data_IF_002486998360
#
_entry.id   IF_002486998360
#
_cell.length_a   1.000
_cell.length_b   1.000
_cell.length_c   1.000
_cell.angle_alpha   90.00
_cell.angle_beta   90.00
_cell.angle_gamma   90.00
#
_symmetry.space_group_name_H-M   'P 1'
#
loop_
_entity.id
_entity.type
_entity.pdbx_description
1 polymer ?
#
# COMPACT_ATOMS: atom_id res chain seq x y z
N UNK A 1 28.01 66.77 19.41
CA UNK A 1 28.09 65.11 20.16
C UNK A 1 27.30 64.22 19.95
N UNK A 2 27.46 63.68 18.63
CA UNK A 2 26.90 62.49 18.09
C UNK A 2 27.37 61.20 19.01
N UNK A 3 26.55 60.28 19.56
CA UNK A 3 26.85 58.98 19.90
C UNK A 3 26.17 58.38 18.67
N UNK A 4 27.06 57.87 18.49
CA UNK A 4 26.88 56.51 17.61
C UNK A 4 26.14 55.45 18.14
N UNK A 5 24.87 54.40 17.74
CA UNK A 5 24.27 53.26 18.45
C UNK A 5 25.47 52.14 18.02
N UNK A 6 26.05 51.15 18.25
CA UNK A 6 26.66 50.40 17.56
C UNK A 6 25.46 49.17 16.73
N UNK A 7 25.80 48.66 15.58
CA UNK A 7 24.96 47.97 14.90
C UNK A 7 25.37 46.42 15.39
N UNK A 8 24.11 45.66 15.68
CA UNK A 8 24.08 44.22 16.22
C UNK A 8 24.00 42.87 15.03
N UNK A 9 25.34 42.53 14.59
CA UNK A 9 25.12 41.78 13.74
C UNK A 9 24.82 40.94 14.41
N UNK A 10 23.73 39.50 14.36
CA UNK A 10 23.33 38.65 14.95
C UNK A 10 24.67 37.35 15.00
N UNK A 11 24.81 36.90 16.23
CA UNK A 11 25.92 36.32 16.64
C UNK A 11 25.42 34.60 15.88
N UNK A 12 26.15 33.49 15.33
CA UNK A 12 26.14 32.50 14.59
C UNK A 12 25.66 31.26 15.86
N UNK A 13 25.50 31.69 16.96
CA UNK A 13 24.54 31.18 18.28
C UNK A 13 23.52 30.66 18.08
N UNK A 14 22.54 31.71 17.36
CA UNK A 14 21.04 31.57 17.40
C UNK A 14 20.52 30.78 16.77
N UNK A 15 21.13 30.74 15.51
CA UNK A 15 20.68 29.62 14.43
C UNK A 15 20.60 27.60 14.70
N UNK A 16 21.41 27.86 16.09
CA UNK A 16 20.90 26.39 16.63
C UNK A 16 19.96 26.34 17.53
N UNK A 17 19.69 27.10 17.76
CA UNK A 17 18.19 26.80 18.54
C UNK A 17 16.84 26.51 18.19
N UNK A 18 16.78 26.58 16.95
CA UNK A 18 15.67 26.40 15.80
C UNK A 18 15.64 24.86 15.51
N UNK A 19 17.00 24.70 15.82
CA UNK A 19 17.30 23.01 15.09
C UNK A 19 17.17 22.02 16.10
N UNK A 20 15.52 22.10 17.26
CA UNK A 20 16.09 21.44 18.31
C UNK A 20 14.68 20.53 17.90
N UNK A 21 13.42 21.37 17.16
CA UNK A 21 12.52 20.56 16.90
C UNK A 21 12.67 19.75 15.89
N UNK A 22 13.71 19.70 15.10
CA UNK A 22 14.35 18.59 13.87
C UNK A 22 15.05 17.69 14.70
N UNK A 23 16.11 17.89 15.59
CA UNK A 23 16.58 16.73 16.45
C UNK A 23 15.63 15.58 17.04
N UNK A 24 14.15 16.29 17.64
CA UNK A 24 13.35 15.24 18.23
C UNK A 24 12.37 14.67 16.75
N UNK A 25 12.82 14.96 15.61
CA UNK A 25 12.04 14.49 14.58
C UNK A 25 13.21 13.06 14.50
N UNK A 26 14.25 13.09 14.50
CA UNK A 26 15.52 11.85 14.20
C UNK A 26 15.47 11.13 15.79
N UNK A 27 14.78 10.98 16.82
CA UNK A 27 14.37 9.84 17.84
C UNK A 27 12.95 9.38 17.23
N UNK A 28 12.06 10.30 16.84
CA UNK A 28 10.63 9.51 16.53
C UNK A 28 10.55 9.25 14.84
N UNK A 29 11.53 9.00 14.53
CA UNK A 29 11.65 7.96 12.77
C UNK A 29 11.59 6.41 12.66
N UNK A 30 11.47 5.88 14.39
CA UNK A 30 10.73 5.13 14.80
C UNK A 30 9.40 4.79 14.34
N UNK A 31 8.93 6.36 13.74
CA UNK A 31 7.47 6.73 13.16
C UNK A 31 7.28 5.82 11.67
N UNK A 32 8.67 6.14 11.04
CA UNK A 32 8.68 4.89 9.79
C UNK A 32 8.80 3.52 10.54
N UNK A 33 8.88 2.83 11.02
CA UNK A 33 8.72 1.76 11.82
C UNK A 33 7.38 1.76 12.37
N UNK A 34 6.65 2.70 12.94
CA UNK A 34 5.32 2.67 12.76
C UNK A 34 4.10 2.62 11.69
N UNK A 35 4.86 3.28 10.46
CA UNK A 35 4.03 3.29 9.05
C UNK A 35 3.93 1.79 8.90
N UNK A 36 4.90 1.09 9.07
CA UNK A 36 5.73 -0.09 9.12
C UNK A 36 4.73 -0.98 10.10
N UNK A 37 5.10 -0.92 11.16
CA UNK A 37 4.18 -1.44 12.23
C UNK A 37 2.47 -0.89 12.57
N UNK A 38 2.27 -0.49 11.89
CA UNK A 38 0.62 -0.07 12.13
C UNK A 38 -0.13 -0.78 11.72
N UNK A 39 0.62 -1.88 10.58
CA UNK A 39 -0.14 -2.99 10.38
C UNK A 39 0.02 -4.17 10.80
N UNK A 40 0.63 -4.56 12.18
CA UNK A 40 1.05 -5.39 12.98
C UNK A 40 0.43 -4.93 14.51
N UNK A 41 -0.39 -4.54 14.79
CA UNK A 41 -0.94 -5.49 15.91
C UNK A 41 -1.50 -7.06 16.47
N UNK A 42 -0.60 -7.65 16.91
CA UNK A 42 -1.17 -8.95 17.65
C UNK A 42 -2.77 -8.91 17.72
N UNK A 43 -3.44 -9.81 16.98
CA UNK A 43 -4.34 -10.33 17.52
C UNK A 43 -4.35 -11.37 18.63
N UNK A 44 -4.77 -11.08 20.05
CA UNK A 44 -4.60 -11.89 20.60
C UNK A 44 -5.98 -12.95 20.88
N UNK A 45 -5.44 -14.06 20.38
CA UNK A 45 -7.01 -14.96 20.32
C UNK A 45 -7.73 -14.80 21.45
N UNK A 46 -9.33 -14.75 21.73
CA UNK A 46 -9.71 -15.12 22.66
C UNK A 46 -10.63 -16.32 22.08
N UNK A 47 -10.39 -17.51 23.11
CA UNK A 47 -11.86 -18.79 22.72
C UNK A 47 -12.61 -18.15 22.92
N UNK A 48 -13.70 -18.72 21.89
CA UNK A 48 -15.22 -18.72 22.42
C UNK A 48 -15.35 -19.90 23.34
N UNK A 49 -16.65 -19.49 24.39
CA UNK A 49 -17.10 -20.49 24.74
C UNK A 49 -18.04 -21.66 24.42
N UNK A 50 -17.87 -22.77 25.42
CA UNK A 50 -18.88 -23.77 23.90
C UNK A 50 -20.08 -24.06 25.01
N UNK A 51 -21.68 -23.96 23.79
CA UNK A 51 -22.71 -24.18 25.10
C UNK A 51 -22.96 -25.27 23.98
N UNK A 52 -23.89 -26.21 24.38
CA UNK A 52 -23.89 -27.47 24.29
C UNK A 52 -25.56 -27.27 24.18
N UNK A 53 -25.88 -28.25 22.61
CA UNK A 53 -26.97 -28.85 22.34
C UNK A 53 -28.40 -28.21 22.40
N UNK A 54 -28.98 -27.83 22.00
CA UNK A 54 -30.11 -28.94 21.57
C UNK A 54 -31.21 -29.21 20.27
N UNK A 55 -31.48 -30.38 19.51
CA UNK A 55 -31.88 -30.77 18.56
C UNK A 55 -33.29 -30.13 17.83
N UNK A 56 -33.68 -29.94 17.03
CA UNK A 56 -34.85 -29.69 16.31
C UNK A 56 -35.32 -29.43 14.61
N UNK A 57 -35.39 -30.80 14.41
CA UNK A 57 -36.60 -30.84 13.41
C UNK A 57 -35.84 -30.49 12.09
N UNK A 58 -36.00 -31.18 11.16
CA UNK A 58 -36.19 -30.88 9.76
C UNK A 58 -36.84 -29.79 9.02
N UNK A 59 -36.16 -28.88 8.05
CA UNK A 59 -36.77 -28.65 6.73
C UNK A 59 -36.25 -28.15 5.67
N UNK A 60 -35.97 -29.51 4.06
CA UNK A 60 -35.43 -29.26 3.59
C UNK A 60 -35.58 -27.99 2.76
N UNK A 61 -34.23 -27.48 2.44
CA UNK A 61 -34.10 -26.18 1.76
C UNK A 61 -34.38 -27.11 0.00
N UNK A 62 -34.82 -25.80 -1.16
CA UNK A 62 -34.68 -26.32 -2.42
C UNK A 62 -33.42 -25.97 -3.15
N UNK A 63 -33.06 -26.86 -3.83
CA UNK A 63 -31.92 -26.89 -4.49
C UNK A 63 -31.58 -25.42 -5.02
N UNK A 64 -29.99 -25.02 -4.25
CA UNK A 64 -29.44 -23.84 -4.35
C UNK A 64 -29.13 -23.91 -5.90
N UNK A 65 -29.57 -22.82 -6.56
CA UNK A 65 -28.88 -22.37 -7.98
C UNK A 65 -27.69 -22.20 -8.09
N UNK A 66 -26.90 -23.40 -9.11
CA UNK A 66 -25.58 -23.92 -9.02
C UNK A 66 -24.76 -22.14 -9.18
N UNK A 67 -23.80 -21.99 -8.36
CA UNK A 67 -22.79 -20.57 -8.43
C UNK A 67 -22.13 -20.73 -9.52
N UNK A 68 -22.67 -19.86 -10.71
CA UNK A 68 -21.92 -20.10 -12.22
C UNK A 68 -20.42 -20.10 -12.00
N UNK A 69 -19.45 -20.84 -12.51
CA UNK A 69 -18.33 -21.03 -12.73
C UNK A 69 -17.66 -19.32 -12.57
N UNK A 70 -16.88 -19.07 -11.63
CA UNK A 70 -16.08 -17.72 -12.11
C UNK A 70 -15.68 -17.72 -13.40
N UNK A 71 -16.45 -16.97 -14.19
CA UNK A 71 -15.65 -16.21 -15.24
C UNK A 71 -14.40 -16.14 -14.99
N UNK A 72 -13.06 -16.50 -15.78
CA UNK A 72 -11.65 -16.01 -15.46
C UNK A 72 -11.76 -14.99 -16.40
N UNK A 73 -11.72 -14.06 -15.56
CA UNK A 73 -11.40 -12.87 -15.69
C UNK A 73 -10.05 -12.24 -16.56
N UNK A 74 -10.14 -11.33 -17.78
CA UNK A 74 -9.09 -11.06 -18.36
C UNK A 74 -8.42 -10.26 -17.91
N UNK A 75 -6.56 -9.94 -18.15
CA UNK A 75 -5.72 -9.60 -17.22
C UNK A 75 -5.06 -9.13 -18.21
N UNK A 76 -4.76 -7.81 -18.24
CA UNK A 76 -3.68 -6.80 -18.98
C UNK A 76 -2.49 -6.21 -18.04
N UNK A 77 -1.79 -7.15 -17.79
CA UNK A 77 -0.36 -6.44 -16.85
C UNK A 77 0.00 -5.04 -17.99
N UNK A 78 -0.17 -4.04 -17.04
CA UNK A 78 0.72 -2.89 -17.32
C UNK A 78 1.89 -2.87 -18.11
N UNK A 79 2.48 -2.40 -19.23
CA UNK A 79 4.01 -2.21 -19.66
C UNK A 79 4.80 -1.92 -18.63
N UNK A 80 6.17 -2.09 -18.48
CA UNK A 80 6.98 -1.85 -18.16
C UNK A 80 6.88 -0.02 -17.79
N UNK A 81 7.30 1.04 -16.80
CA UNK A 81 7.20 1.99 -16.23
C UNK A 81 7.61 2.11 -15.15
N UNK A 82 8.65 3.80 -15.18
CA UNK A 82 9.47 4.50 -14.09
C UNK A 82 8.04 5.46 -13.29
N UNK A 83 7.59 5.51 -12.57
CA UNK A 83 6.72 6.49 -12.20
C UNK A 83 7.39 7.27 -10.52
N UNK A 84 7.63 8.68 -11.14
CA UNK A 84 7.94 9.68 -9.84
C UNK A 84 7.26 10.28 -9.33
N UNK A 85 6.92 10.30 -7.54
CA UNK A 85 5.62 11.04 -7.17
C UNK A 85 7.02 12.41 -6.14
N UNK A 86 5.44 12.95 -6.22
CA UNK A 86 5.82 14.03 -4.95
C UNK A 86 4.51 13.30 -3.91
N UNK A 87 5.30 13.07 -2.65
CA UNK A 87 4.55 12.64 -1.51
C UNK A 87 4.83 13.77 -0.51
N UNK A 88 3.02 13.47 0.23
CA UNK A 88 2.62 14.44 1.02
C UNK A 88 2.48 13.99 2.06
N UNK A 89 2.72 14.25 3.75
CA UNK A 89 2.28 13.87 4.49
C UNK A 89 2.24 14.15 6.04
N UNK A 90 1.54 14.08 6.73
CA UNK A 90 1.20 14.58 7.92
C UNK A 90 1.84 12.91 9.13
N UNK A 91 2.61 13.62 10.21
CA UNK A 91 2.52 12.34 11.19
C UNK A 91 2.74 13.03 12.61
N UNK A 92 1.39 13.27 13.76
CA UNK A 92 1.35 13.46 14.56
C UNK A 92 1.17 15.05 14.41
N UNK A 93 0.48 15.97 13.34
CA UNK A 93 0.30 17.21 13.22
C UNK A 93 1.60 17.91 12.81
N UNK A 94 2.56 17.21 11.88
CA UNK A 94 3.70 17.49 11.73
C UNK A 94 3.63 17.56 9.83
N UNK A 95 3.62 18.31 9.07
CA UNK A 95 3.34 17.79 7.70
C UNK A 95 5.41 17.81 7.12
N UNK A 96 5.05 17.22 6.14
CA UNK A 96 6.72 16.54 5.41
C UNK A 96 6.41 16.64 4.18
N UNK A 97 7.38 16.43 3.23
CA UNK A 97 7.55 15.97 1.81
C UNK A 97 8.73 15.34 1.47
N UNK A 98 8.23 14.71 0.60
CA UNK A 98 9.45 13.76 0.23
C UNK A 98 9.25 12.72 -1.37
N UNK A 99 10.35 12.45 -1.90
CA UNK A 99 10.41 11.70 -3.06
C UNK A 99 9.74 10.43 -3.07
N UNK A 100 8.92 9.61 -3.95
CA UNK A 100 9.11 8.24 -4.58
C UNK A 100 9.27 8.31 -5.57
N UNK A 101 9.44 6.95 -5.56
CA UNK A 101 10.12 6.30 -6.97
C UNK A 101 9.62 4.71 -7.16
N UNK A 102 8.57 4.44 -8.51
CA UNK A 102 8.03 3.17 -8.70
C UNK A 102 8.45 2.78 -9.93
N UNK A 103 9.46 2.06 -10.06
CA UNK A 103 9.79 1.31 -11.14
C UNK A 103 9.00 0.29 -11.05
N UNK A 104 8.39 -0.38 -12.14
CA UNK A 104 8.11 -1.30 -12.70
C UNK A 104 8.19 -2.49 -14.13
N UNK A 105 8.57 -3.60 -13.25
CA UNK A 105 9.46 -3.91 -15.29
C UNK A 105 8.83 -5.25 -15.04
N UNK A 106 8.86 -6.10 -16.30
CA UNK A 106 7.81 -6.92 -16.62
C UNK A 106 8.40 -7.64 -18.12
N UNK A 107 8.56 -8.78 -17.93
CA UNK A 107 8.98 -9.83 -19.45
C UNK A 107 8.28 -10.24 -20.53
N UNK A 108 6.85 -10.28 -19.98
CA UNK A 108 5.37 -11.42 -20.19
C UNK A 108 5.63 -12.32 -19.52
N UNK A 109 6.64 -12.99 -18.65
CA UNK A 109 6.59 -13.94 -17.86
C UNK A 109 6.57 -13.96 -16.06
N UNK A 110 7.35 -13.13 -15.94
CA UNK A 110 7.71 -12.31 -14.38
C UNK A 110 7.81 -11.02 -14.81
N UNK A 111 7.87 -10.25 -13.00
CA UNK A 111 7.83 -8.78 -13.01
C UNK A 111 8.96 -8.67 -11.81
N UNK A 112 9.35 -7.53 -11.40
CA UNK A 112 9.98 -6.74 -10.54
C UNK A 112 9.34 -5.40 -10.52
N UNK A 113 8.97 -5.31 -9.25
CA UNK A 113 8.52 -3.75 -8.21
C UNK A 113 9.33 -3.35 -7.24
N UNK A 114 9.74 -2.07 -7.38
CA UNK A 114 10.35 -1.13 -6.32
C UNK A 114 9.79 -0.12 -6.43
N UNK A 115 9.63 0.09 -5.19
CA UNK A 115 8.53 1.38 -4.18
C UNK A 115 10.30 1.64 -3.57
N UNK A 116 10.48 2.94 -3.96
CA UNK A 116 11.48 3.49 -3.04
C UNK A 116 10.79 5.11 -2.56
N UNK A 117 10.63 5.50 -1.18
CA UNK A 117 10.35 6.30 -0.48
C UNK A 117 12.07 7.20 0.35
N UNK A 118 12.31 8.21 -0.51
CA UNK A 118 13.43 8.75 0.18
C UNK A 118 13.52 10.17 0.66
N UNK A 119 14.41 10.35 1.72
CA UNK A 119 14.36 11.72 2.36
C UNK A 119 16.09 12.04 2.25
N UNK A 120 16.33 13.21 1.87
CA UNK A 120 17.68 13.46 2.12
C UNK A 120 18.28 13.27 3.34
N UNK A 121 18.04 14.00 4.57
CA UNK A 121 18.48 13.51 5.75
C UNK A 121 17.64 12.32 6.67
N UNK A 122 16.95 11.90 6.17
CA UNK A 122 16.53 10.70 7.05
C UNK A 122 16.79 9.05 6.72
N UNK A 123 17.21 8.83 4.95
CA UNK A 123 17.19 7.99 4.42
C UNK A 123 16.19 7.18 3.57
N UNK A 124 16.00 5.94 2.96
CA UNK A 124 14.61 5.64 2.20
C UNK A 124 14.18 4.66 3.26
N UNK A 125 12.67 4.25 2.66
CA UNK A 125 12.20 2.98 2.66
C UNK A 125 12.08 2.51 1.20
N UNK A 126 12.11 1.02 1.30
CA UNK A 126 12.31 0.35 0.02
C UNK A 126 11.46 -0.67 -0.14
N UNK A 127 10.28 -1.24 -0.56
CA UNK A 127 9.72 -1.85 -0.65
C UNK A 127 9.55 -2.97 -2.02
N UNK A 128 10.05 -3.70 -1.96
CA UNK A 128 10.04 -4.80 -3.15
C UNK A 128 8.99 -6.06 -3.72
N UNK A 129 8.39 -5.98 -5.06
CA UNK A 129 7.63 -7.46 -5.06
C UNK A 129 8.82 -8.13 -6.11
N UNK A 130 8.60 -8.85 -6.00
CA UNK A 130 9.06 -10.27 -7.20
C UNK A 130 8.17 -11.26 -7.62
N UNK A 131 7.79 -11.83 -8.87
CA UNK A 131 6.75 -13.09 -8.83
C UNK A 131 6.85 -13.22 -10.24
N UNK A 132 5.49 -14.21 -10.57
CA UNK A 132 5.57 -14.62 -11.81
C UNK A 132 4.15 -13.75 -12.75
N UNK A 133 4.02 -14.00 -13.72
CA UNK A 133 2.85 -13.69 -14.42
C UNK A 133 1.99 -14.96 -15.07
N UNK A 134 0.58 -14.67 -14.86
CA UNK A 134 0.14 -15.79 -15.20
C UNK A 134 -1.22 -15.43 -15.88
N UNK A 135 -1.91 -16.71 -16.45
CA UNK A 135 -3.37 -15.98 -16.91
C UNK A 135 -4.43 -15.07 -15.99
N UNK A 136 -3.96 -15.12 -14.71
CA UNK A 136 -4.97 -14.58 -13.47
C UNK A 136 -4.15 -13.59 -13.02
N UNK A 137 -3.11 -12.89 -13.59
CA UNK A 137 -2.55 -12.23 -13.33
C UNK A 137 -1.42 -12.25 -12.60
N UNK A 138 -0.93 -11.89 -11.18
CA UNK A 138 0.29 -11.50 -10.76
C UNK A 138 0.24 -12.69 -9.74
N UNK A 139 1.49 -13.25 -9.64
CA UNK A 139 1.81 -14.29 -8.48
C UNK A 139 2.89 -14.11 -7.78
N UNK A 140 3.02 -12.87 -7.02
CA UNK A 140 4.58 -12.80 -6.00
C UNK A 140 4.73 -14.38 -5.45
N UNK A 141 5.84 -14.00 -5.53
CA UNK A 141 6.96 -15.08 -4.94
C UNK A 141 7.74 -14.45 -3.76
N UNK A 142 7.96 -13.29 -3.73
CA UNK A 142 8.49 -12.40 -2.90
C UNK A 142 8.27 -10.78 -2.59
N UNK A 143 8.47 -10.92 -1.40
CA UNK A 143 7.92 -9.20 -0.67
C UNK A 143 8.83 -8.78 0.25
N UNK A 144 9.64 -7.56 0.10
CA UNK A 144 10.22 -6.96 0.90
C UNK A 144 10.77 -5.74 1.45
N UNK A 145 10.46 -5.43 2.64
CA UNK A 145 10.16 -4.05 3.10
C UNK A 145 11.73 -3.45 3.79
N UNK A 146 12.14 -2.54 3.92
CA UNK A 146 13.59 -2.27 4.21
C UNK A 146 13.57 -0.61 4.64
N UNK A 147 14.04 -0.44 5.49
CA UNK A 147 13.84 0.75 6.06
C UNK A 147 15.70 0.81 6.70
N UNK A 148 16.38 0.15 7.55
CA UNK A 148 17.35 -0.46 7.82
C UNK A 148 17.85 -1.54 7.73
N UNK A 149 16.98 -2.44 7.83
CA UNK A 149 17.20 -4.30 7.71
C UNK A 149 15.84 -4.05 7.04
N UNK A 150 16.21 -5.04 5.91
CA UNK A 150 15.22 -6.22 5.38
C UNK A 150 14.05 -6.85 6.16
N UNK A 151 12.83 -6.64 5.94
CA UNK A 151 11.98 -7.74 6.54
C UNK A 151 11.34 -8.54 5.24
N UNK A 152 11.28 -9.66 5.29
CA UNK A 152 10.60 -10.67 3.82
C UNK A 152 9.51 -11.08 4.05
N UNK A 153 8.24 -11.63 3.33
CA UNK A 153 7.66 -12.65 3.13
C UNK A 153 7.75 -13.48 1.67
N UNK A 154 7.73 -14.10 2.23
CA UNK A 154 8.22 -15.47 0.60
C UNK A 154 6.84 -16.71 0.46
N UNK A 155 6.51 -16.22 -0.66
CA UNK A 155 4.99 -17.12 -1.07
C UNK A 155 5.55 -18.64 -1.69
N UNK A 156 5.38 -19.57 -1.00
CA UNK A 156 5.23 -21.17 -1.02
C UNK A 156 4.05 -21.68 -1.76
N UNK A 157 3.66 -21.76 -2.76
CA UNK A 157 2.54 -21.94 -3.76
C UNK A 157 2.57 -23.54 -3.78
N UNK A 158 3.75 -24.21 -3.40
CA UNK A 158 3.48 -25.87 -3.28
C UNK A 158 3.15 -26.32 -1.84
N UNK A 159 3.67 -25.71 -1.15
CA UNK A 159 2.64 -26.14 0.62
C UNK A 159 1.81 -24.91 1.17
N UNK A 160 1.48 -24.55 -0.15
CA UNK A 160 0.48 -23.45 0.10
C UNK A 160 0.19 -22.64 1.55
N UNK A 161 1.55 -21.40 1.44
CA UNK A 161 1.82 -20.72 2.74
C UNK A 161 2.82 -19.86 2.53
N UNK A 162 2.50 -18.98 3.49
CA UNK A 162 3.45 -17.77 3.42
C UNK A 162 4.80 -17.61 4.60
N UNK A 163 5.82 -17.89 4.38
CA UNK A 163 6.74 -17.75 5.12
C UNK A 163 7.64 -16.27 5.60
N UNK A 164 7.65 -15.59 6.97
CA UNK A 164 8.32 -14.17 7.32
C UNK A 164 9.77 -14.72 7.53
N UNK A 165 10.52 -13.62 7.52
CA UNK A 165 11.76 -13.49 7.67
C UNK A 165 11.77 -12.81 9.37
N UNK A 166 10.77 -12.51 9.52
CA UNK A 166 10.41 -11.83 10.79
C UNK A 166 10.09 -12.89 11.56
N UNK A 167 10.16 -13.52 12.70
CA UNK A 167 10.26 -14.37 14.05
C UNK A 167 8.65 -14.25 14.26
N UNK A 168 7.44 -14.07 13.12
CA UNK A 168 5.99 -14.31 13.43
C UNK A 168 5.86 -15.54 12.58
N UNK A 169 4.40 -16.28 13.24
CA UNK A 169 4.09 -17.09 12.65
C UNK A 169 3.69 -17.38 10.87
N UNK A 170 3.63 -18.42 10.34
CA UNK A 170 3.52 -18.69 9.09
C UNK A 170 1.94 -18.23 8.56
N UNK A 171 1.64 -18.13 7.44
CA UNK A 171 -0.04 -17.69 7.33
C UNK A 171 0.16 -18.70 6.02
N UNK A 172 -1.20 -18.94 5.65
CA UNK A 172 -1.90 -20.02 4.74
C UNK A 172 -1.65 -19.09 3.20
N UNK A 173 -1.66 -19.44 2.44
CA UNK A 173 -1.22 -19.11 0.78
C UNK A 173 -2.81 -19.16 0.09
N UNK A 174 -3.36 -18.18 0.20
CA UNK A 174 -4.67 -18.55 -0.89
C UNK A 174 -4.59 -18.01 -2.14
N UNK A 175 -5.19 -18.37 -2.74
CA UNK A 175 -5.88 -18.51 -4.60
C UNK A 175 -5.77 -16.97 -5.01
N UNK A 176 -4.81 -16.00 -6.02
CA UNK A 176 -4.88 -14.58 -5.76
C UNK A 176 -4.41 -14.03 -4.39
N UNK A 177 -3.65 -14.61 -3.78
CA UNK A 177 -2.99 -13.17 -3.15
C UNK A 177 -1.81 -12.44 -3.72
N UNK A 178 -1.64 -11.11 -3.20
CA UNK A 178 -0.84 -10.10 -3.18
C UNK A 178 -0.23 -9.71 -2.15
N UNK A 179 0.86 -9.05 -2.43
CA UNK A 179 1.47 -8.51 -1.21
C UNK A 179 1.37 -6.58 -1.52
N UNK A 180 1.62 -6.33 -0.60
CA UNK A 180 1.20 -4.56 -0.29
C UNK A 180 1.52 -3.45 -1.21
N UNK A 181 2.72 -4.07 -2.07
CA UNK A 181 3.41 -3.74 -3.48
C UNK A 181 2.49 -4.14 -4.72
N UNK A 182 2.21 -5.64 -4.99
CA UNK A 182 1.57 -5.91 -6.18
C UNK A 182 0.30 -5.93 -6.36
N UNK A 183 -0.79 -5.47 -5.25
CA UNK A 183 -1.66 -5.64 -5.20
C UNK A 183 -2.24 -4.34 -5.97
N UNK A 184 -1.27 -3.03 -6.15
CA UNK A 184 -1.47 -1.78 -6.81
C UNK A 184 -1.48 -2.23 -8.09
N UNK A 185 -0.79 -3.26 -8.72
CA UNK A 185 -0.56 -3.37 -10.14
C UNK A 185 -1.53 -4.66 -10.63
N UNK A 186 -2.20 -5.65 -9.44
CA UNK A 186 -3.22 -6.73 -9.96
C UNK A 186 -4.38 -5.67 -10.01
N UNK A 187 -4.69 -4.68 -9.35
CA UNK A 187 -5.61 -3.80 -9.50
C UNK A 187 -5.59 -3.14 -11.17
N UNK A 188 -4.36 -2.56 -10.94
CA UNK A 188 -3.69 -2.25 -13.04
C UNK A 188 -4.22 -3.05 -14.01
N UNK A 189 -3.87 -4.24 -13.75
CA UNK A 189 -3.89 -5.06 -14.85
C UNK A 189 -5.20 -5.90 -15.14
N UNK A 190 -6.55 -5.60 -14.06
CA UNK A 190 -7.72 -6.30 -13.92
C UNK A 190 -8.41 -4.84 -14.77
N UNK A 191 -8.45 -3.54 -14.25
CA UNK A 191 -9.43 -2.65 -14.38
C UNK A 191 -8.74 -2.68 -15.89
N UNK A 192 -7.15 -2.50 -16.16
CA UNK A 192 -6.85 -2.50 -17.49
C UNK A 192 -7.36 -3.36 -18.52
N UNK A 193 -7.95 -4.71 -18.02
CA UNK A 193 -8.36 -5.41 -19.00
C UNK A 193 -10.02 -5.29 -19.55
N UNK A 194 -10.69 -4.64 -18.30
CA UNK A 194 -12.27 -4.28 -18.26
C UNK A 194 -12.67 -3.25 -17.67
N UNK A 195 -12.34 -2.57 -17.95
CA UNK A 195 -12.31 -0.79 -17.59
C UNK A 195 -14.01 -0.91 -17.11
N UNK A 196 -14.94 -0.99 -17.62
CA UNK A 196 -16.12 -1.27 -17.76
C UNK A 196 -16.58 -2.79 -16.98
N UNK A 197 -15.97 -3.27 -16.43
CA UNK A 197 -16.39 -4.59 -16.00
C UNK A 197 -16.29 -4.83 -14.62
N UNK A 198 -16.07 -3.43 -13.92
CA UNK A 198 -15.75 -2.86 -12.56
C UNK A 198 -17.00 -1.97 -12.33
N UNK A 199 -18.03 -2.02 -12.13
CA UNK A 199 -18.89 -0.63 -11.97
C UNK A 199 -19.04 -0.43 -11.04
N UNK A 200 -19.04 1.33 -10.06
CA UNK A 200 -19.11 1.93 -8.76
C UNK A 200 -20.09 0.76 -7.94
N UNK A 201 -19.30 0.78 -6.59
CA UNK A 201 -19.87 -0.50 -6.14
C UNK A 201 -19.43 -1.71 -6.12
N UNK A 202 -18.49 -1.91 -7.20
CA UNK A 202 -17.64 -3.32 -7.06
C UNK A 202 -16.47 -3.43 -6.02
N UNK A 203 -16.69 -4.82 -5.33
CA UNK A 203 -15.62 -5.17 -4.74
C UNK A 203 -14.46 -6.01 -4.96
N UNK A 204 -13.68 -6.17 -5.03
CA UNK A 204 -13.22 -6.81 -5.25
C UNK A 204 -11.52 -7.04 -3.79
N UNK A 205 -11.73 -8.40 -3.77
CA UNK A 205 -11.33 -9.03 -2.14
C UNK A 205 -9.56 -9.31 -2.49
N UNK A 206 -8.89 -9.36 -1.79
CA UNK A 206 -7.39 -9.55 -2.02
C UNK A 206 -7.52 -10.31 -0.51
N UNK A 207 -6.23 -11.53 -0.87
CA UNK A 207 -5.05 -11.59 0.26
C UNK A 207 -4.03 -10.82 0.54
N UNK A 208 -3.68 -9.64 1.13
CA UNK A 208 -2.46 -8.76 0.64
C UNK A 208 -1.43 -9.65 2.40
N UNK A 209 -0.79 -9.46 1.75
CA UNK A 209 1.00 -10.17 2.49
C UNK A 209 1.72 -8.60 2.85
N UNK A 210 1.84 -8.60 3.58
CA UNK A 210 2.96 -7.65 4.30
C UNK A 210 4.20 -8.57 4.70
N UNK A 211 5.03 -7.58 5.46
CA UNK A 211 6.60 -7.72 5.97
C UNK A 211 6.53 -9.24 6.72
N UNK A 212 4.98 -9.40 7.86
CA UNK A 212 4.99 -9.64 8.99
C UNK A 212 3.64 -10.69 9.30
N UNK A 213 2.29 -10.19 8.29
CA UNK A 213 0.87 -11.03 8.71
C UNK A 213 0.86 -10.87 7.35
N UNK A 214 -0.58 -11.57 7.06
CA UNK A 214 -1.44 -11.99 5.58
C UNK A 214 -2.76 -11.21 6.10
N UNK A 215 -3.49 -10.24 5.65
CA UNK A 215 -5.00 -10.17 5.85
C UNK A 215 -5.50 -9.63 4.63
N UNK A 216 -7.29 -9.78 5.05
CA UNK A 216 -7.74 -9.60 3.57
C UNK A 216 -8.16 -8.34 3.30
N UNK A 217 -7.62 -7.99 2.21
CA UNK A 217 -8.03 -6.56 1.69
C UNK A 217 -9.42 -6.61 0.27
N UNK A 218 -10.61 -6.11 0.86
CA UNK A 218 -11.47 -5.75 0.23
C UNK A 218 -11.55 -4.19 -0.24
N UNK A 219 -11.03 -3.80 -1.66
CA UNK A 219 -11.38 -2.78 -2.59
C UNK A 219 -12.69 -2.27 -3.15
N UNK A 220 -13.10 -1.14 -2.97
CA UNK A 220 -14.31 -1.03 -3.31
C UNK A 220 -13.94 -0.03 -4.47
N UNK A 221 -14.08 -0.33 -5.76
CA UNK A 221 -14.75 0.54 -6.77
C UNK A 221 -15.60 2.12 -7.03
N UNK A 222 -14.72 3.04 -6.90
CA UNK A 222 -15.57 4.28 -7.09
C UNK A 222 -15.82 4.87 -8.54
N UNK A 223 -16.20 6.51 -8.46
CA UNK A 223 -16.07 7.36 -9.33
C UNK A 223 -14.68 7.26 -10.13
N UNK A 224 -14.87 8.04 -11.50
CA UNK A 224 -13.39 7.99 -11.90
C UNK A 224 -13.68 9.84 -12.09
N UNK A 225 -12.63 9.98 -11.24
CA UNK A 225 -12.39 11.61 -10.78
C UNK A 225 -11.28 12.23 -11.85
N UNK A 226 -11.06 13.82 -11.65
CA UNK A 226 -10.25 14.79 -12.38
C UNK A 226 -9.36 15.17 -11.54
N UNK A 227 -8.23 14.49 -11.83
CA UNK A 227 -6.94 14.92 -10.55
C UNK A 227 -6.13 15.97 -10.67
N UNK A 228 -5.70 17.30 -10.33
CA UNK A 228 -4.65 17.58 -10.57
C UNK A 228 -3.34 17.16 -9.90
N UNK A 229 -2.45 16.78 -10.36
CA UNK A 229 -0.94 15.79 -9.75
C UNK A 229 0.03 16.95 -10.42
N UNK A 230 0.86 17.20 -10.26
CA UNK A 230 2.31 17.41 -10.13
C UNK A 230 2.87 17.16 -11.53
N UNK A 231 2.23 15.48 -12.21
CA UNK A 231 2.86 15.52 -13.47
C UNK A 231 1.60 16.02 -14.82
N UNK A 232 0.39 17.04 -14.01
CA UNK A 232 -0.19 17.24 -15.05
C UNK A 232 -2.09 16.62 -14.67
N UNK A 233 -3.01 17.28 -15.18
CA UNK A 233 -4.28 16.78 -15.10
C UNK A 233 -4.48 15.37 -15.82
N UNK A 234 -5.37 14.62 -14.88
CA UNK A 234 -5.97 13.76 -15.12
C UNK A 234 -6.88 12.81 -14.81
N UNK A 235 -7.99 11.82 -15.73
CA UNK A 235 -8.92 11.42 -14.94
C UNK A 235 -8.67 10.21 -14.51
N UNK A 236 -8.55 9.25 -13.06
CA UNK A 236 -8.61 8.49 -12.94
C UNK A 236 -9.73 7.38 -11.70
N UNK A 237 -9.39 6.92 -12.33
CA UNK A 237 -11.08 5.26 -10.96
C UNK A 237 -10.04 5.60 -9.90
N UNK A 238 -10.96 5.72 -8.92
CA UNK A 238 -10.92 5.53 -7.43
C UNK A 238 -11.31 4.27 -6.89
N UNK A 239 -10.44 3.67 -6.19
CA UNK A 239 -10.71 2.43 -5.48
C UNK A 239 -9.92 2.36 -3.98
N UNK A 240 -10.94 2.27 -3.16
CA UNK A 240 -10.68 2.19 -1.56
C UNK A 240 -10.51 0.98 -1.02
N UNK A 241 -10.12 0.34 0.57
CA UNK A 241 -10.39 -0.49 0.72
C UNK A 241 -10.71 0.35 2.65
N UNK A 242 -11.72 0.39 3.47
CA UNK A 242 -11.54 0.69 4.52
C UNK A 242 -11.23 0.13 5.49
N UNK A 243 -11.19 0.80 6.74
CA UNK A 243 -9.85 -0.31 7.74
C UNK A 243 -10.93 -1.47 8.11
N UNK A 244 -10.23 -2.10 8.75
CA UNK A 244 -10.87 -3.46 9.17
C UNK A 244 -10.48 -3.41 10.88
N UNK A 245 -10.27 -2.66 11.40
CA UNK A 245 -9.77 -3.29 12.44
C UNK A 245 -9.31 -1.47 12.94
N UNK A 246 -9.23 -1.16 14.50
CA UNK A 246 -8.94 0.26 15.28
C UNK A 246 -7.25 0.38 14.50
N UNK A 247 -6.55 0.05 14.64
CA UNK A 247 -5.42 0.17 14.19
C UNK A 247 -4.88 -0.27 12.24
N UNK A 248 -5.89 -0.13 11.63
CA UNK A 248 -5.78 -0.38 10.33
C UNK A 248 -6.05 0.71 9.58
N UNK A 249 -5.12 1.27 8.60
CA UNK A 249 -5.21 2.47 7.83
C UNK A 249 -6.40 1.99 6.55
N UNK A 250 -7.02 3.62 5.99
CA UNK A 250 -7.71 3.44 5.31
C UNK A 250 -6.71 3.49 3.98
N UNK A 251 -6.60 2.76 2.98
CA UNK A 251 -6.42 2.71 1.28
C UNK A 251 -7.13 3.31 0.30
N UNK A 252 -6.39 4.25 -0.79
CA UNK A 252 -6.81 4.81 -1.57
C UNK A 252 -5.77 4.73 -2.86
N UNK A 253 -6.36 4.29 -3.80
CA UNK A 253 -5.45 4.26 -5.24
C UNK A 253 -6.27 4.84 -6.22
N UNK A 254 -5.82 5.55 -6.82
CA UNK A 254 -6.40 5.95 -8.61
C UNK A 254 -5.36 5.68 -9.64
N UNK A 255 -6.33 4.56 -10.38
CA UNK A 255 -5.33 4.73 -11.68
C UNK A 255 -5.94 5.30 -12.89
N UNK A 256 -5.49 5.46 -13.58
CA UNK A 256 -5.13 6.54 -14.85
C UNK A 256 -5.42 5.60 -15.91
N UNK A 257 -6.16 5.59 -17.08
CA UNK A 257 -5.94 5.15 -18.43
C UNK A 257 -4.37 5.68 -18.84
N UNK A 258 -4.86 7.07 -19.31
CA UNK A 258 -3.79 7.50 -19.73
C UNK A 258 -2.03 7.04 -19.72
N UNK A 259 -1.71 6.53 -18.44
CA UNK A 259 -0.65 6.34 -17.89
C UNK A 259 -0.90 4.54 -17.59
N UNK A 260 -1.73 3.93 -18.71
CA UNK A 260 -2.08 2.14 -18.67
C UNK A 260 -2.56 1.79 -16.82
N UNK A 261 -3.20 2.50 -16.93
CA UNK A 261 -4.12 2.09 -15.47
C UNK A 261 -3.16 1.96 -14.31
N UNK A 262 -1.64 2.57 -14.65
CA UNK A 262 -0.69 2.68 -13.10
C UNK A 262 -1.38 3.25 -12.23
N UNK A 263 -0.97 3.07 -10.99
CA UNK A 263 -1.60 4.21 -10.00
C UNK A 263 -0.89 5.51 -9.63
N UNK A 264 -1.56 6.76 -10.25
CA UNK A 264 -1.30 8.36 -10.16
C UNK A 264 -1.32 8.64 -8.91
N UNK A 265 -2.18 8.36 -8.09
CA UNK A 265 -1.93 8.65 -6.51
C UNK A 265 -2.47 7.48 -5.87
N UNK A 266 -1.40 7.10 -4.42
CA UNK A 266 -1.87 6.57 -3.30
C UNK A 266 -1.54 6.88 -2.10
N UNK A 267 -3.24 6.77 -1.68
CA UNK A 267 -3.13 7.71 -0.05
C UNK A 267 -3.63 6.36 1.05
N UNK A 268 -2.84 6.66 2.49
CA UNK A 268 -2.89 6.00 3.47
C UNK A 268 -2.99 6.68 4.42
N UNK A 269 -4.28 6.65 5.00
CA UNK A 269 -4.79 7.69 6.01
C UNK A 269 -4.93 7.01 7.25
N UNK A 270 -4.25 7.00 8.47
CA UNK A 270 -4.52 6.47 9.89
C UNK A 270 -5.28 6.57 10.34
N UNK A 271 -6.29 5.75 11.15
CA UNK A 271 -6.75 6.36 12.57
C UNK A 271 -7.08 7.52 13.39
N UNK A 272 -5.73 7.95 13.61
CA UNK A 272 -5.32 9.14 14.22
C UNK A 272 -5.50 10.42 13.69
N UNK A 273 -5.65 10.29 11.85
CA UNK A 273 -5.47 11.36 11.17
C UNK A 273 -4.21 11.51 10.44
N UNK A 274 -3.41 10.95 10.76
CA UNK A 274 -1.59 10.80 10.18
C UNK A 274 -1.76 10.20 8.50
N UNK A 275 -1.34 10.48 7.52
CA UNK A 275 -1.49 9.92 6.18
C UNK A 275 -0.38 10.17 5.73
N UNK A 276 0.01 9.50 4.08
CA UNK A 276 0.76 9.58 3.19
C UNK A 276 0.35 9.82 1.89
N UNK A 277 0.46 10.95 1.47
CA UNK A 277 -0.51 10.99 -0.16
C UNK A 277 0.79 11.40 -1.03
N UNK A 278 0.80 10.14 -2.03
CA UNK A 278 1.48 9.68 -3.13
C UNK A 278 0.69 10.02 -4.59
N UNK A 279 1.73 11.26 -4.60
CA UNK A 279 1.00 11.91 -6.38
C UNK A 279 2.02 11.85 -7.27
N UNK A 280 1.96 11.50 -8.47
CA UNK A 280 2.20 11.24 -9.74
C UNK A 280 2.77 12.42 -10.63
N UNK A 281 3.69 12.73 -10.35
CA UNK A 281 4.56 14.41 -10.87
C UNK A 281 5.14 13.48 -12.36
N UNK A 282 5.98 12.36 -12.91
CA UNK A 282 6.50 12.33 -13.78
C UNK A 282 6.33 10.91 -14.31
N UNK A 283 6.54 10.10 -15.95
CA UNK A 283 7.12 9.20 -16.16
C UNK A 283 7.76 8.98 -16.64
N UNK A 284 9.17 8.88 -16.30
CA UNK A 284 10.17 8.10 -17.36
C UNK A 284 10.18 6.98 -18.08
N UNK A 285 11.05 7.64 -19.26
CA UNK A 285 10.64 6.20 -19.86
C UNK A 285 11.96 5.03 -20.22
#
# INVERSE_FOLDING_TARGET
MERSTPDSTPVLGDVFKENTAVAHINNDFSATENIANLVTTESVASEPPVLLADAGSASSPAPAKSVSAKAVRSILVPPSAHLKYDIKGEVKGFPYQVRGDLRWAQDGKTYDARMEISHFLLGSRVQTSTGQLTGHGLEPTRFGDKVRSEVAAHFDYEKNKVTFSANTPDAPLLSGAQDQLSVFMQLAAMIGAEPRGFPEGSTLPFQAVGPRSAESWVFTVGATEKLQMPGGDVSALRLWRDPSGEYDPKVEVWLAAEVGFLPVRIRLTQPNGDFVDQQWRETQK
#
